data_IF_714713125845
#
_entry.id   IF_714713125845
#
_cell.length_a   1.000
_cell.length_b   1.000
_cell.length_c   1.000
_cell.angle_alpha   90.00
_cell.angle_beta   90.00
_cell.angle_gamma   90.00
#
_symmetry.space_group_name_H-M   'P 1'
#
loop_
_entity.id
_entity.type
_entity.pdbx_description
1 polymer ?
#
# COMPACT_ATOMS: atom_id res chain seq x y z
N UNK A 1 30.09 -7.12 23.78
CA UNK A 1 29.36 -7.60 22.81
C UNK A 1 29.55 -6.29 21.44
N UNK A 2 29.89 -7.91 20.65
CA UNK A 2 30.18 -7.13 18.76
C UNK A 2 29.04 -6.62 18.45
N UNK A 3 29.02 -5.32 17.99
CA UNK A 3 28.04 -4.82 17.07
C UNK A 3 28.45 -3.68 16.04
N UNK A 4 28.05 -3.45 15.19
CA UNK A 4 28.16 -2.15 14.22
C UNK A 4 27.55 -0.89 14.58
N UNK A 5 28.14 0.35 14.63
CA UNK A 5 27.72 0.99 15.22
C UNK A 5 27.82 1.99 13.48
N UNK A 6 26.79 2.13 13.07
CA UNK A 6 26.30 3.43 12.34
C UNK A 6 25.82 4.59 12.31
N UNK A 7 26.60 5.41 12.19
CA UNK A 7 26.24 7.24 12.38
C UNK A 7 25.99 7.70 10.77
N UNK A 8 24.45 8.21 10.79
CA UNK A 8 23.92 8.79 9.17
C UNK A 8 23.41 9.70 9.15
N UNK A 9 23.74 10.57 8.26
CA UNK A 9 22.81 11.43 8.23
C UNK A 9 21.88 11.40 6.62
N UNK A 10 20.19 12.13 6.93
CA UNK A 10 19.44 12.23 5.60
C UNK A 10 19.23 13.75 5.52
N UNK A 11 19.00 14.21 4.64
CA UNK A 11 18.24 15.64 4.31
C UNK A 11 17.07 15.73 4.57
N UNK A 12 16.41 14.82 3.85
CA UNK A 12 15.06 13.91 3.75
C UNK A 12 14.91 12.72 3.85
N UNK A 13 13.34 12.45 4.84
CA UNK A 13 13.42 11.40 4.68
C UNK A 13 11.67 10.93 5.10
N UNK A 14 10.86 9.70 4.28
CA UNK A 14 9.85 9.47 4.74
C UNK A 14 9.34 8.09 5.00
N UNK A 15 9.51 7.82 6.29
CA UNK A 15 9.34 6.40 6.96
C UNK A 15 8.41 5.79 6.50
N UNK A 16 8.02 5.54 5.74
CA UNK A 16 6.18 5.41 5.48
C UNK A 16 6.02 4.72 6.10
N UNK A 17 4.48 4.68 7.06
CA UNK A 17 3.73 4.18 7.67
C UNK A 17 2.54 3.29 7.06
N UNK A 18 2.37 1.95 7.32
CA UNK A 18 1.72 0.79 6.39
C UNK A 18 -0.20 1.54 6.68
N UNK A 19 -0.22 1.92 7.29
CA UNK A 19 -2.01 2.01 7.51
C UNK A 19 -2.09 3.19 6.56
N UNK A 20 -1.19 4.07 6.34
CA UNK A 20 -1.13 5.78 5.56
C UNK A 20 -1.41 5.33 4.08
N UNK A 21 -2.17 4.53 3.26
CA UNK A 21 -2.79 4.52 2.13
C UNK A 21 -2.60 5.74 1.44
N UNK A 22 -3.77 6.95 1.53
CA UNK A 22 -3.61 7.83 0.72
C UNK A 22 -2.99 9.17 1.21
N UNK A 23 -2.41 9.48 2.44
CA UNK A 23 -1.82 10.52 2.96
C UNK A 23 -0.21 9.22 3.29
N UNK A 24 1.25 9.63 2.73
CA UNK A 24 1.88 8.55 3.03
C UNK A 24 2.25 9.47 4.13
N UNK A 25 2.18 9.11 5.31
CA UNK A 25 2.45 9.22 7.13
C UNK A 25 3.68 8.67 7.03
N UNK A 26 4.63 9.42 7.69
CA UNK A 26 6.11 8.92 8.29
C UNK A 26 6.01 8.30 9.60
N UNK A 27 6.93 7.20 9.89
CA UNK A 27 7.81 7.29 11.60
C UNK A 27 8.62 8.49 11.67
N UNK A 28 8.45 8.57 12.85
CA UNK A 28 9.67 9.56 13.45
C UNK A 28 11.13 9.25 13.01
N UNK A 29 11.26 7.49 13.48
CA UNK A 29 12.69 7.06 12.86
C UNK A 29 12.58 5.24 12.18
N UNK A 30 13.20 5.14 11.29
CA UNK A 30 12.88 4.29 9.96
C UNK A 30 12.13 3.02 11.23
N UNK A 31 11.81 2.38 11.08
CA UNK A 31 11.18 0.53 10.83
C UNK A 31 12.25 -0.32 11.20
N UNK A 32 12.73 -1.27 11.82
CA UNK A 32 13.30 -2.04 11.96
C UNK A 32 13.68 -2.57 10.39
N UNK A 33 12.77 -3.31 9.67
CA UNK A 33 12.41 -3.78 8.88
C UNK A 33 13.19 -2.80 7.70
N UNK A 34 13.20 -1.89 7.57
CA UNK A 34 13.59 -0.83 6.42
C UNK A 34 14.78 -0.69 6.74
N UNK A 35 15.62 -0.65 7.79
CA UNK A 35 17.30 -0.65 8.10
C UNK A 35 17.28 -1.75 7.74
N UNK A 36 17.36 -3.14 8.35
CA UNK A 36 17.61 -4.58 7.75
C UNK A 36 17.42 -4.50 6.32
N UNK A 37 16.63 -4.13 5.62
CA UNK A 37 16.62 -4.20 3.92
C UNK A 37 17.50 -3.53 3.04
N UNK A 38 17.69 -2.14 3.90
CA UNK A 38 18.53 -1.35 2.94
C UNK A 38 19.93 -1.74 3.40
N UNK A 39 20.84 -2.68 4.71
CA UNK A 39 22.08 -3.12 4.86
C UNK A 39 21.75 -4.08 4.31
N UNK A 40 21.11 -5.47 3.63
CA UNK A 40 20.42 -6.28 3.32
C UNK A 40 21.29 -6.11 1.79
N UNK A 41 20.59 -4.85 1.07
CA UNK A 41 20.58 -4.60 -0.21
C UNK A 41 22.39 -4.30 -1.02
N UNK A 42 22.57 -3.01 0.55
CA UNK A 42 24.40 -2.79 0.61
C UNK A 42 24.86 -3.70 0.12
N UNK A 43 24.90 -5.04 1.38
CA UNK A 43 25.70 -6.47 0.94
C UNK A 43 25.46 -6.89 -0.59
N UNK A 44 24.45 -6.69 -0.95
CA UNK A 44 23.90 -7.60 -1.80
C UNK A 44 23.54 -9.25 -1.32
N UNK A 45 22.84 -9.24 -0.14
CA UNK A 45 22.42 -10.64 -0.26
C UNK A 45 20.93 -10.88 -0.26
N UNK A 46 21.01 -12.33 -0.77
CA UNK A 46 19.98 -12.83 -1.46
C UNK A 46 19.26 -13.57 -0.46
N UNK A 47 19.44 -14.04 0.59
CA UNK A 47 18.91 -14.52 1.41
C UNK A 47 18.62 -13.76 3.08
N UNK A 48 18.00 -14.25 4.02
CA UNK A 48 17.75 -13.47 4.87
C UNK A 48 18.65 -13.55 5.97
N UNK A 49 20.02 -12.78 6.18
CA UNK A 49 21.35 -12.58 7.67
C UNK A 49 20.25 -12.03 8.84
N UNK A 50 20.21 -12.79 10.06
CA UNK A 50 19.47 -12.55 10.95
C UNK A 50 20.35 -11.23 11.96
N UNK A 51 19.66 -10.08 11.74
CA UNK A 51 20.10 -9.18 12.54
C UNK A 51 19.08 -8.89 14.01
N UNK A 52 19.95 -8.08 14.95
CA UNK A 52 19.26 -6.96 15.86
C UNK A 52 19.90 -5.78 15.70
N UNK A 53 18.74 -5.14 15.74
CA UNK A 53 18.85 -3.58 15.25
C UNK A 53 18.27 -2.47 16.50
N UNK A 54 18.94 -1.79 16.82
CA UNK A 54 18.92 -0.33 18.15
C UNK A 54 18.98 0.51 17.38
N UNK A 55 17.79 1.52 16.96
CA UNK A 55 17.66 2.78 15.87
C UNK A 55 17.77 3.87 16.95
N UNK A 56 18.14 5.10 17.51
CA UNK A 56 18.56 6.13 17.78
C UNK A 56 18.08 7.76 16.44
N UNK A 57 17.52 8.29 16.78
CA UNK A 57 18.06 9.52 16.05
C UNK A 57 17.06 11.24 16.14
N UNK A 58 17.33 11.43 15.72
CA UNK A 58 16.37 13.25 15.77
C UNK A 58 16.66 13.52 13.90
N UNK A 59 15.35 14.72 14.27
CA UNK A 59 15.27 15.18 13.34
C UNK A 59 14.58 16.82 13.03
N UNK A 60 15.12 17.30 12.06
CA UNK A 60 15.11 19.01 12.46
C UNK A 60 13.59 19.45 12.35
N UNK A 61 12.64 19.09 11.25
CA UNK A 61 10.92 19.34 11.47
C UNK A 61 10.53 18.11 10.40
N UNK A 62 9.11 18.13 10.14
CA UNK A 62 7.92 17.46 10.28
C UNK A 62 7.74 18.42 8.92
N UNK A 63 7.82 18.21 7.45
CA UNK A 63 7.19 19.43 6.35
C UNK A 63 5.84 18.07 6.16
N UNK A 64 4.89 18.77 5.48
CA UNK A 64 3.84 17.78 4.57
C UNK A 64 3.84 18.53 3.27
N UNK A 65 4.61 17.70 2.06
CA UNK A 65 4.78 18.03 0.49
C UNK A 65 3.23 17.65 -0.12
N UNK A 66 3.17 18.43 -1.25
CA UNK A 66 2.36 18.05 -2.28
C UNK A 66 3.12 17.24 -3.04
N UNK A 67 2.08 16.67 -3.64
CA UNK A 67 2.30 15.70 -5.00
C UNK A 67 0.70 15.78 -6.04
N UNK A 68 1.06 15.28 -7.15
CA UNK A 68 0.21 15.31 -8.15
C UNK A 68 0.25 13.40 -8.29
N UNK A 69 -1.26 13.39 -7.73
CA UNK A 69 -1.24 11.63 -7.99
C UNK A 69 -2.20 11.07 -9.02
N UNK A 70 -1.70 10.08 -10.38
CA UNK A 70 -2.82 9.42 -11.15
C UNK A 70 -3.28 8.33 -10.59
N UNK A 71 -5.02 8.55 -10.66
CA UNK A 71 -5.94 7.52 -10.18
C UNK A 71 -6.27 7.13 -11.14
N UNK A 72 -6.51 5.37 -11.68
CA UNK A 72 -7.14 4.81 -12.10
C UNK A 72 -8.74 4.59 -11.70
N UNK A 73 -9.72 5.05 -12.19
CA UNK A 73 -10.72 4.86 -11.58
C UNK A 73 -11.68 3.78 -11.93
N UNK A 74 -12.10 2.64 -11.02
CA UNK A 74 -12.78 1.58 -11.86
C UNK A 74 -13.71 0.94 -12.63
N UNK A 75 -14.91 2.71 -12.61
CA UNK A 75 -15.93 3.07 -13.59
C UNK A 75 -15.26 3.98 -14.14
N UNK A 76 -16.04 3.96 -15.44
CA UNK A 76 -15.96 5.23 -16.10
C UNK A 76 -16.55 6.50 -15.82
N UNK A 77 -16.24 7.38 -14.92
CA UNK A 77 -16.75 9.24 -15.29
C UNK A 77 -16.52 10.02 -16.09
N UNK A 78 -17.76 10.32 -16.53
CA UNK A 78 -17.99 11.07 -18.24
C UNK A 78 -17.76 12.17 -17.69
N UNK A 79 -17.37 13.46 -16.67
CA UNK A 79 -16.86 14.04 -16.85
C UNK A 79 -15.59 14.31 -15.97
N UNK A 80 -15.14 15.76 -16.19
CA UNK A 80 -14.05 16.20 -15.66
C UNK A 80 -12.76 15.92 -15.52
N UNK A 81 -12.69 14.10 -15.90
CA UNK A 81 -11.49 13.52 -15.80
C UNK A 81 -10.58 13.38 -17.58
N UNK A 82 -9.55 12.22 -17.10
CA UNK A 82 -8.65 12.14 -18.94
C UNK A 82 -9.56 10.82 -19.12
N UNK A 83 -9.59 10.70 -19.98
CA UNK A 83 -10.37 9.51 -20.97
C UNK A 83 -8.95 8.87 -21.85
N UNK A 84 -8.98 7.37 -21.22
CA UNK A 84 -7.58 6.28 -21.76
C UNK A 84 -8.02 5.29 -21.94
N UNK A 85 -7.54 5.09 -22.89
CA UNK A 85 -7.71 3.23 -22.96
C UNK A 85 -6.62 2.88 -23.21
N UNK A 86 -6.52 1.51 -22.81
CA UNK A 86 -5.68 1.26 -22.03
C UNK A 86 -5.19 0.15 -23.26
N UNK A 87 -3.69 -0.54 -22.82
CA UNK A 87 -2.95 -1.56 -23.94
C UNK A 87 -3.88 -3.23 -23.34
N UNK A 88 -3.43 -3.06 -22.08
CA UNK A 88 -4.13 -4.37 -21.04
C UNK A 88 -4.97 -3.76 -19.89
N UNK A 89 -6.49 -4.44 -20.26
CA UNK A 89 -7.53 -3.52 -18.90
C UNK A 89 -6.92 -4.50 -17.89
N UNK A 90 -6.31 -5.09 -17.54
CA UNK A 90 -5.77 -6.43 -16.34
C UNK A 90 -4.71 -5.75 -15.82
N UNK A 91 -3.90 -4.87 -16.34
CA UNK A 91 -2.25 -4.30 -16.13
C UNK A 91 -2.74 -2.73 -15.77
N UNK A 92 -3.26 -2.22 -14.77
CA UNK A 92 -3.59 -1.07 -14.59
C UNK A 92 -2.47 0.20 -14.11
N UNK A 93 -1.35 -0.54 -13.85
CA UNK A 93 -0.11 -0.38 -13.11
C UNK A 93 0.72 0.30 -14.60
N UNK A 94 0.91 -0.26 -16.25
CA UNK A 94 1.57 -0.53 -17.24
C UNK A 94 0.49 1.01 -17.28
N UNK A 95 1.42 1.88 -18.28
CA UNK A 95 1.05 3.06 -19.22
C UNK A 95 -0.33 2.87 -20.38
N UNK A 96 -1.18 3.72 -20.48
CA UNK A 96 -2.16 3.88 -21.20
C UNK A 96 -1.75 3.92 -23.10
N UNK A 97 -2.63 3.23 -23.68
CA UNK A 97 -2.15 3.46 -25.22
C UNK A 97 -2.16 4.68 -26.10
N UNK A 98 -3.59 5.05 -25.68
CA UNK A 98 -3.79 6.38 -26.11
C UNK A 98 -5.23 7.08 -25.27
N UNK A 99 -4.47 8.66 -25.23
CA UNK A 99 -5.31 9.28 -24.18
C UNK A 99 -6.33 10.46 -25.11
N UNK A 100 -7.45 10.27 -24.44
CA UNK A 100 -8.17 11.82 -25.09
C UNK A 100 -8.49 12.93 -23.63
N UNK A 101 -7.31 13.46 -23.68
CA UNK A 101 -7.27 14.52 -22.56
C UNK A 101 -8.18 16.15 -22.89
N UNK A 102 -9.19 16.19 -22.44
CA UNK A 102 -10.28 17.46 -22.52
C UNK A 102 -10.22 18.14 -21.19
N UNK A 103 -10.25 19.36 -21.49
CA UNK A 103 -10.52 20.03 -20.75
C UNK A 103 -12.22 20.94 -20.97
N UNK A 104 -12.98 20.34 -19.69
CA UNK A 104 -14.69 20.65 -19.96
C UNK A 104 -14.76 21.92 -19.71
N UNK A 105 -16.14 22.39 -19.87
CA UNK A 105 -16.68 23.20 -19.21
C UNK A 105 -17.70 22.96 -18.40
N UNK A 106 -18.34 23.88 -16.84
CA UNK A 106 -18.44 22.74 -15.87
C UNK A 106 -20.26 22.38 -16.82
N UNK A 107 -20.36 21.31 -15.98
CA UNK A 107 -21.41 19.86 -16.81
C UNK A 107 -21.54 19.80 -18.25
N UNK A 108 -20.39 19.51 -18.64
CA UNK A 108 -19.89 18.95 -19.79
C UNK A 108 -19.53 17.44 -19.76
N UNK A 109 -19.86 16.57 -20.46
CA UNK A 109 -19.53 15.24 -20.35
C UNK A 109 -18.53 14.91 -21.65
N UNK A 110 -18.36 13.58 -22.09
CA UNK A 110 -16.91 13.33 -22.94
C UNK A 110 -18.15 12.79 -23.96
N UNK A 111 -19.39 12.88 -24.10
CA UNK A 111 -20.58 12.33 -25.05
C UNK A 111 -20.98 13.12 -25.67
N UNK A 112 -21.71 14.29 -24.09
CA UNK A 112 -22.78 15.20 -24.83
C UNK A 112 -21.77 16.70 -24.87
N UNK A 113 -20.74 16.90 -23.73
CA UNK A 113 -20.15 18.18 -24.04
C UNK A 113 -19.28 19.31 -24.69
N UNK A 114 -18.91 20.69 -24.55
CA UNK A 114 -18.12 21.20 -25.62
C UNK A 114 -17.13 20.90 -24.52
N UNK A 115 -16.10 20.17 -25.38
CA UNK A 115 -14.49 19.83 -24.72
C UNK A 115 -13.77 20.79 -25.34
N UNK A 116 -12.97 21.60 -24.13
CA UNK A 116 -12.16 22.83 -24.38
C UNK A 116 -11.10 22.42 -25.13
N UNK A 117 -10.55 21.54 -24.80
CA UNK A 117 -8.86 20.58 -25.42
C UNK A 117 -9.26 19.27 -25.47
N UNK A 118 -8.85 18.53 -26.90
CA UNK A 118 -8.92 17.07 -27.40
C UNK A 118 -7.62 17.28 -27.94
N UNK A 119 -6.72 16.02 -26.97
CA UNK A 119 -5.25 15.54 -27.77
C UNK A 119 -5.84 14.29 -28.50
N UNK A 120 -6.27 13.48 -28.65
CA UNK A 120 -6.63 12.47 -29.41
C UNK A 120 -8.45 12.50 -29.60
N UNK A 121 -8.81 12.98 -30.88
CA UNK A 121 -10.53 13.15 -31.33
C UNK A 121 -10.66 11.66 -31.38
N UNK A 122 -10.07 10.71 -32.54
CA UNK A 122 -10.40 9.42 -32.70
C UNK A 122 -10.53 8.82 -31.62
N UNK A 123 -9.66 8.46 -30.45
CA UNK A 123 -10.02 8.04 -28.68
C UNK A 123 -11.91 8.50 -28.74
N UNK A 124 -11.79 9.55 -28.83
CA UNK A 124 -12.86 10.01 -28.08
C UNK A 124 -14.23 9.97 -29.05
N UNK A 125 -14.19 9.51 -29.88
CA UNK A 125 -15.65 9.73 -31.60
C UNK A 125 -15.58 8.04 -30.93
N UNK A 126 -14.17 6.66 -30.70
CA UNK A 126 -14.25 5.93 -30.51
C UNK A 126 -15.77 4.97 -29.14
N UNK A 127 -14.87 6.17 -28.22
CA UNK A 127 -15.81 6.33 -26.97
C UNK A 127 -17.27 6.48 -26.84
N UNK A 128 -17.47 7.81 -27.81
CA UNK A 128 -19.24 8.22 -28.13
C UNK A 128 -19.80 7.08 -28.81
N UNK A 129 -19.02 6.43 -29.71
CA UNK A 129 -19.72 5.11 -30.61
C UNK A 129 -20.02 3.97 -30.01
N UNK A 130 -19.17 3.54 -29.05
CA UNK A 130 -19.59 2.51 -27.83
C UNK A 130 -20.50 2.75 -27.04
N UNK A 131 -20.74 4.51 -26.38
CA UNK A 131 -21.64 4.46 -25.86
C UNK A 131 -23.10 4.75 -26.30
N UNK A 132 -23.16 5.06 -27.35
CA UNK A 132 -24.53 5.12 -28.84
C UNK A 132 -24.95 3.71 -29.20
N UNK A 133 -23.89 2.31 -29.37
CA UNK A 133 -24.12 0.90 -29.33
C UNK A 133 -24.61 0.95 -27.82
N UNK A 134 -24.29 1.02 -26.49
CA UNK A 134 -25.13 0.64 -25.53
C UNK A 134 -25.99 1.16 -24.80
N UNK A 135 -26.73 2.08 -26.14
CA UNK A 135 -27.86 2.80 -25.53
C UNK A 135 -28.47 2.09 -26.79
N UNK A 136 -28.11 1.87 -27.81
CA UNK A 136 -29.27 1.22 -28.88
C UNK A 136 -29.55 -0.09 -27.99
N UNK A 137 -28.52 -0.53 -27.41
CA UNK A 137 -28.67 -2.28 -26.52
C UNK A 137 -30.11 -1.75 -25.74
N UNK A 138 -29.98 -0.90 -24.55
CA UNK A 138 -30.71 -0.82 -24.17
C UNK A 138 -32.09 -0.41 -24.41
N UNK A 139 -32.03 -0.13 -25.52
CA UNK A 139 -33.41 0.33 -26.28
C UNK A 139 -33.84 -0.72 -27.07
N UNK A 140 -33.04 -1.72 -27.42
CA UNK A 140 -33.64 -3.00 -28.23
C UNK A 140 -34.15 -3.44 -26.95
N UNK A 141 -33.01 -3.91 -25.55
CA UNK A 141 -34.07 -4.70 -24.74
C UNK A 141 -35.07 -4.34 -23.79
N UNK A 142 -35.27 -3.27 -23.62
CA UNK A 142 -36.86 -2.82 -23.57
C UNK A 142 -37.82 -2.47 -23.85
N UNK A 143 -37.55 -2.50 -25.93
CA UNK A 143 -38.48 -2.45 -26.62
C UNK A 143 -38.93 -3.71 -26.88
N UNK A 144 -37.77 -3.92 -28.50
CA UNK A 144 -38.11 -5.41 -29.18
C UNK A 144 -38.12 -6.80 -28.00
N UNK A 145 -36.83 -6.44 -27.74
CA UNK A 145 -36.81 -7.66 -26.72
C UNK A 145 -37.77 -7.93 -25.97
N UNK A 146 -38.27 -6.88 -24.91
CA UNK A 146 -39.57 -6.87 -24.36
C UNK A 146 -40.24 -7.52 -24.61
N UNK A 147 -41.06 -6.84 -25.69
CA UNK A 147 -41.98 -7.58 -26.52
C UNK A 147 -42.56 -8.92 -27.26
N UNK A 148 -40.83 -9.41 -27.51
CA UNK A 148 -40.59 -10.88 -27.93
C UNK A 148 -40.43 -11.98 -26.83
N UNK A 149 -40.31 -11.59 -25.41
CA UNK A 149 -40.07 -12.45 -24.28
C UNK A 149 -42.03 -11.70 -23.35
N UNK A 150 -42.15 -11.32 -23.39
CA UNK A 150 -44.08 -10.95 -23.18
C UNK A 150 -44.61 -11.84 -24.16
N UNK A 151 -44.42 -11.70 -25.35
CA UNK A 151 -44.78 -13.03 -26.69
C UNK A 151 -44.80 -14.29 -26.13
N UNK A 152 -43.21 -14.65 -25.69
CA UNK A 152 -43.04 -16.25 -25.36
C UNK A 152 -43.67 -16.38 -23.86
N UNK A 153 -43.74 -15.50 -22.77
CA UNK A 153 -44.74 -16.09 -21.60
C UNK A 153 -46.01 -16.28 -21.72
N UNK A 154 -46.67 -15.31 -22.39
CA UNK A 154 -48.10 -15.62 -22.85
C UNK A 154 -48.14 -17.15 -23.30
N UNK A 155 -47.58 -17.33 -24.57
CA UNK A 155 -48.25 -18.26 -25.28
C UNK A 155 -47.25 -19.70 -24.04
N UNK A 156 -46.41 -19.51 -23.51
CA UNK A 156 -46.57 -20.55 -21.97
C UNK A 156 -47.79 -20.88 -21.34
N UNK A 157 -47.86 -19.61 -20.72
CA UNK A 157 -49.40 -19.35 -20.29
C UNK A 157 -50.86 -20.54 -20.87
N UNK A 158 -50.68 -19.80 -21.83
CA UNK A 158 -51.35 -20.73 -22.84
C UNK A 158 -51.70 -22.39 -22.75
N UNK A 159 -50.28 -22.78 -23.30
CA UNK A 159 -49.67 -23.73 -23.27
C UNK A 159 -49.97 -24.88 -21.86
N UNK A 160 -49.86 -23.87 -20.89
CA UNK A 160 -49.78 -24.51 -19.44
C UNK A 160 -51.24 -24.68 -19.21
N UNK A 161 -52.20 -24.31 -19.99
CA UNK A 161 -53.45 -24.06 -19.72
C UNK A 161 -53.83 -25.37 -20.16
N UNK A 162 -53.56 -25.68 -21.62
CA UNK A 162 -54.00 -26.51 -22.53
C UNK A 162 -53.47 -27.50 -22.10
N UNK A 163 -52.33 -27.86 -21.25
CA UNK A 163 -51.68 -28.89 -21.07
C UNK A 163 -52.81 -29.56 -19.43
N UNK A 164 -53.19 -29.12 -18.67
CA UNK A 164 -54.24 -28.94 -17.91
C UNK A 164 -55.89 -29.46 -18.51
N UNK A 165 -56.12 -29.32 -19.56
CA UNK A 165 -57.24 -29.40 -20.31
C UNK A 165 -57.23 -31.12 -20.86
N UNK A 166 -56.33 -31.42 -21.72
CA UNK A 166 -55.60 -32.09 -22.46
C UNK A 166 -55.14 -33.28 -21.74
N UNK A 167 -55.28 -33.59 -20.01
CA UNK A 167 -54.60 -34.60 -19.42
C UNK A 167 -54.51 -35.93 -19.80
N UNK A 168 -55.69 -36.18 -20.46
CA UNK A 168 -56.00 -37.66 -20.77
C UNK A 168 -55.22 -38.00 -22.25
N UNK A 169 -55.80 -37.08 -22.89
CA UNK A 169 -55.07 -36.93 -24.71
C UNK A 169 -53.47 -37.09 -24.91
N UNK A 170 -53.01 -38.37 -24.91
CA UNK A 170 -51.91 -38.39 -24.94
C UNK A 170 -51.01 -37.83 -26.05
N UNK A 171 -51.54 -37.83 -26.91
CA UNK A 171 -51.45 -37.65 -28.56
C UNK A 171 -50.99 -35.89 -28.68
N UNK A 172 -51.80 -35.24 -27.84
CA UNK A 172 -51.79 -33.57 -27.92
C UNK A 172 -51.25 -33.14 -26.50
N UNK A 173 -51.14 -34.16 -25.66
CA UNK A 173 -49.87 -33.89 -24.69
C UNK A 173 -48.50 -33.76 -24.92
N UNK A 174 -48.51 -34.58 -25.69
CA UNK A 174 -47.20 -35.01 -26.47
C UNK A 174 -46.22 -33.50 -26.87
N UNK A 175 -47.65 -32.83 -28.07
CA UNK A 175 -47.34 -32.19 -29.01
C UNK A 175 -47.36 -31.08 -28.12
N UNK A 176 -48.02 -30.59 -26.73
CA UNK A 176 -48.00 -29.59 -26.15
C UNK A 176 -47.04 -29.20 -25.51
N UNK A 177 -46.34 -30.52 -25.27
CA UNK A 177 -44.66 -30.79 -24.32
C UNK A 177 -43.65 -30.11 -25.05
N UNK A 178 -43.97 -30.51 -26.71
CA UNK A 178 -42.49 -30.56 -27.75
C UNK A 178 -43.12 -29.22 -28.00
N UNK A 179 -44.02 -28.26 -27.96
CA UNK A 179 -43.58 -26.78 -28.39
C UNK A 179 -43.34 -25.98 -26.98
N UNK A 180 -43.42 -26.11 -25.76
CA UNK A 180 -43.51 -25.99 -24.80
C UNK A 180 -41.74 -25.79 -24.79
N UNK A 181 -40.76 -27.42 -25.09
CA UNK A 181 -39.35 -26.85 -25.00
C UNK A 181 -38.90 -26.31 -25.89
N UNK A 182 -39.61 -26.40 -27.49
CA UNK A 182 -38.89 -25.05 -28.37
C UNK A 182 -39.09 -23.88 -28.12
N UNK A 183 -40.18 -23.24 -27.17
CA UNK A 183 -40.25 -21.74 -26.69
C UNK A 183 -39.15 -21.68 -25.72
N UNK A 184 -38.52 -22.70 -25.03
CA UNK A 184 -37.52 -22.68 -24.07
C UNK A 184 -35.85 -22.77 -24.48
N UNK A 185 -36.16 -23.33 -26.03
CA UNK A 185 -35.06 -23.47 -26.71
C UNK A 185 -34.59 -22.03 -27.47
N UNK A 186 -36.12 -21.61 -27.39
CA UNK A 186 -36.06 -19.71 -28.49
C UNK A 186 -35.63 -18.95 -27.63
N UNK A 187 -35.95 -19.11 -26.17
CA UNK A 187 -35.77 -17.88 -25.31
C UNK A 187 -34.19 -18.33 -24.98
N UNK A 188 -33.83 -19.80 -25.20
CA UNK A 188 -32.40 -19.39 -24.44
C UNK A 188 -31.46 -19.08 -25.69
N UNK A 189 -31.76 -19.58 -26.43
CA UNK A 189 -31.00 -19.00 -27.90
C UNK A 189 -31.07 -17.62 -27.93
N UNK A 190 -32.11 -16.82 -27.85
CA UNK A 190 -32.49 -15.13 -28.35
C UNK A 190 -31.62 -14.30 -26.61
N UNK A 191 -31.33 -15.14 -25.70
CA UNK A 191 -30.72 -14.63 -24.76
C UNK A 191 -28.80 -14.45 -24.96
N UNK A 192 -28.57 -15.72 -25.23
CA UNK A 192 -27.39 -16.34 -25.49
C UNK A 192 -26.94 -15.31 -26.47
N UNK A 193 -27.30 -15.26 -27.76
CA UNK A 193 -26.90 -14.79 -28.71
C UNK A 193 -27.24 -12.73 -28.62
N UNK A 194 -27.93 -12.34 -27.84
CA UNK A 194 -28.23 -10.74 -27.01
C UNK A 194 -27.04 -10.82 -26.08
N UNK A 195 -26.37 -11.62 -25.67
CA UNK A 195 -25.22 -11.47 -24.49
C UNK A 195 -23.94 -11.42 -25.26
N UNK A 196 -23.61 -12.21 -26.26
CA UNK A 196 -22.90 -12.44 -27.10
C UNK A 196 -22.49 -11.37 -27.81
N UNK A 197 -23.34 -10.72 -28.45
CA UNK A 197 -23.40 -9.84 -28.71
C UNK A 197 -23.27 -8.28 -28.04
N UNK A 198 -23.53 -7.91 -27.04
CA UNK A 198 -23.76 -7.20 -25.78
C UNK A 198 -22.02 -7.46 -25.00
N UNK A 199 -21.41 -8.51 -25.26
CA UNK A 199 -20.16 -8.59 -25.16
C UNK A 199 -18.64 -8.43 -25.58
N UNK A 200 -19.66 -8.62 -27.00
CA UNK A 200 -18.24 -8.49 -28.12
C UNK A 200 -18.24 -6.87 -28.75
N UNK A 201 -19.40 -6.30 -28.79
CA UNK A 201 -20.21 -5.02 -29.18
C UNK A 201 -19.70 -3.78 -28.08
N UNK A 202 -20.25 -4.24 -26.93
CA UNK A 202 -19.77 -3.18 -25.83
C UNK A 202 -18.46 -3.45 -24.85
N UNK A 203 -18.92 -4.52 -24.04
CA UNK A 203 -18.39 -5.18 -22.85
C UNK A 203 -16.93 -5.09 -23.00
N UNK A 204 -16.65 -6.32 -24.04
CA UNK A 204 -15.27 -6.35 -24.02
C UNK A 204 -14.62 -4.51 -24.70
N UNK A 205 -15.02 -4.29 -25.92
CA UNK A 205 -14.40 -3.01 -25.99
C UNK A 205 -14.16 -2.08 -25.01
N UNK A 206 -15.55 -1.13 -24.37
CA UNK A 206 -15.23 -0.73 -23.44
C UNK A 206 -14.46 -0.85 -22.31
N UNK A 207 -14.08 -2.12 -22.03
CA UNK A 207 -13.46 -2.62 -20.72
C UNK A 207 -12.04 -2.24 -20.77
N UNK A 208 -11.32 -1.64 -22.21
CA UNK A 208 -10.39 -0.75 -22.49
C UNK A 208 -10.14 0.44 -22.01
N UNK A 209 -11.71 0.81 -21.77
CA UNK A 209 -11.45 2.75 -21.41
C UNK A 209 -10.93 2.78 -19.92
N UNK A 210 -10.47 3.52 -19.44
CA UNK A 210 -10.49 4.04 -17.93
C UNK A 210 -10.68 5.51 -17.64
N UNK A 211 -11.04 6.49 -16.77
CA UNK A 211 -11.13 7.58 -16.39
C UNK A 211 -9.68 7.68 -15.42
N UNK A 212 -8.67 8.55 -15.80
CA UNK A 212 -7.70 9.05 -15.11
C UNK A 212 -7.90 10.22 -14.37
N UNK A 213 -8.05 10.11 -12.76
CA UNK A 213 -8.01 11.21 -12.05
C UNK A 213 -6.76 12.06 -11.62
N UNK A 214 -6.42 13.23 -11.68
CA UNK A 214 -5.33 14.01 -11.24
C UNK A 214 -5.82 14.37 -10.20
N UNK A 215 -5.02 14.08 -8.95
CA UNK A 215 -5.45 14.76 -7.76
C UNK A 215 -4.33 15.06 -6.93
N UNK A 216 -4.14 16.25 -5.90
CA UNK A 216 -3.56 17.02 -5.03
C UNK A 216 -3.31 15.57 -3.98
N UNK A 217 -2.02 15.06 -3.78
CA UNK A 217 -2.04 14.09 -2.64
C UNK A 217 -0.89 14.82 -1.90
N UNK A 218 -0.78 14.29 -0.55
CA UNK A 218 0.21 14.52 0.50
C UNK A 218 0.72 13.47 1.05
N UNK A 219 2.29 14.19 1.62
CA UNK A 219 3.40 13.02 1.88
C UNK A 219 3.87 13.73 2.98
N UNK A 220 4.21 13.12 4.32
CA UNK A 220 5.47 13.47 5.14
C UNK A 220 6.38 13.60 4.80
N UNK A 221 7.42 14.63 4.97
CA UNK A 221 9.00 14.12 5.22
C UNK A 221 9.54 14.92 6.26
N UNK A 222 10.58 14.47 6.83
CA UNK A 222 11.61 14.48 7.95
C UNK A 222 12.66 15.41 7.41
N UNK A 223 13.21 16.39 7.78
CA UNK A 223 14.02 17.47 7.38
C UNK A 223 15.14 17.23 8.43
N UNK A 224 16.40 17.08 7.96
CA UNK A 224 17.75 17.26 8.93
C UNK A 224 17.59 15.99 9.67
N UNK A 225 17.80 14.56 8.94
CA UNK A 225 17.96 13.61 10.36
C UNK A 225 19.22 13.03 10.79
N UNK A 226 19.30 12.42 11.44
CA UNK A 226 20.25 11.94 11.97
C UNK A 226 20.02 11.21 12.68
N UNK A 227 20.93 9.77 12.05
CA UNK A 227 20.61 8.62 12.78
C UNK A 227 21.79 7.92 13.21
N UNK A 228 21.39 7.23 14.44
CA UNK A 228 22.88 6.17 15.02
C UNK A 228 21.98 5.14 15.61
N UNK A 229 22.54 3.51 14.49
CA UNK A 229 22.01 2.32 14.50
C UNK A 229 23.36 1.88 14.80
N UNK A 230 22.92 0.85 15.96
CA UNK A 230 23.24 -0.56 15.85
C UNK A 230 23.07 -1.51 15.75
N UNK A 231 23.96 -2.08 14.67
CA UNK A 231 23.26 -3.96 14.11
C UNK A 231 24.33 -4.71 15.49
N UNK A 232 23.66 -5.53 15.75
CA UNK A 232 24.25 -6.85 15.81
C UNK A 232 23.57 -8.03 15.19
N UNK A 233 24.50 -8.74 14.83
CA UNK A 233 24.65 -10.31 14.13
C UNK A 233 25.89 -10.88 14.33
N UNK A 234 26.06 -12.58 13.40
CA UNK A 234 27.40 -12.67 13.14
C UNK A 234 28.77 -12.40 12.78
N UNK A 235 29.96 -12.65 13.38
CA UNK A 235 31.12 -11.81 13.18
C UNK A 235 30.99 -11.19 12.01
N UNK A 236 30.90 -12.29 10.67
CA UNK A 236 31.15 -12.06 9.12
C UNK A 236 30.08 -10.90 8.72
N UNK A 237 28.87 -11.50 9.01
CA UNK A 237 28.10 -9.99 8.63
C UNK A 237 28.15 -8.53 9.31
N UNK A 238 28.90 -8.39 10.35
CA UNK A 238 29.18 -7.39 10.72
C UNK A 238 30.51 -6.90 9.84
N UNK A 239 31.44 -7.42 9.62
CA UNK A 239 32.51 -7.69 8.89
C UNK A 239 31.98 -7.17 7.71
N UNK A 240 31.08 -7.73 6.68
CA UNK A 240 30.35 -7.48 5.34
C UNK A 240 29.54 -6.46 5.58
N UNK A 241 28.82 -5.40 6.35
CA UNK A 241 28.26 -4.99 6.57
C UNK A 241 29.47 -3.96 6.88
N UNK A 242 30.11 -3.60 7.23
CA UNK A 242 31.38 -2.56 6.98
C UNK A 242 31.98 -2.69 5.56
N UNK A 243 32.31 -3.57 5.15
CA UNK A 243 33.11 -3.29 3.58
C UNK A 243 32.17 -2.96 2.69
N UNK A 244 30.77 -3.02 2.52
CA UNK A 244 29.20 -2.57 1.90
C UNK A 244 29.17 -1.64 2.08
N UNK A 245 29.34 -1.03 3.21
CA UNK A 245 28.34 0.16 3.93
C UNK A 245 28.09 1.87 2.56
N UNK A 246 29.27 1.71 1.74
CA UNK A 246 28.96 2.82 0.87
C UNK A 246 28.29 2.27 -0.44
N UNK A 247 27.80 1.36 -0.23
CA UNK A 247 26.52 0.62 -1.18
C UNK A 247 25.07 0.75 -0.38
N UNK A 248 25.48 1.60 0.85
CA UNK A 248 24.04 1.86 0.98
C UNK A 248 23.37 3.54 0.79
N UNK A 249 22.52 3.71 0.04
CA UNK A 249 22.27 4.63 -1.01
C UNK A 249 21.29 5.34 -0.40
N UNK A 250 20.06 4.72 0.68
CA UNK A 250 18.80 5.08 0.69
C UNK A 250 18.69 4.42 1.66
N UNK A 251 17.75 5.11 3.04
CA UNK A 251 16.82 4.67 3.59
C UNK A 251 15.49 5.07 3.81
N UNK A 252 14.85 4.26 3.20
CA UNK A 252 13.00 5.16 3.21
C UNK A 252 12.60 4.84 1.56
N UNK A 253 12.26 6.02 0.88
CA UNK A 253 12.19 5.91 -0.33
C UNK A 253 13.56 6.02 -1.42
N UNK A 254 13.50 5.76 -2.72
CA UNK A 254 14.71 5.59 -3.50
C UNK A 254 15.31 7.49 -3.21
N UNK A 255 14.69 8.34 -3.43
CA UNK A 255 15.36 9.54 -2.93
C UNK A 255 15.60 10.09 -1.62
N UNK A 256 15.50 8.84 -0.22
CA UNK A 256 15.73 9.63 0.53
C UNK A 256 17.58 9.09 1.14
N UNK A 257 18.05 9.62 0.31
CA UNK A 257 19.58 9.29 0.19
C UNK A 257 20.35 9.85 1.60
N UNK A 258 21.18 8.32 1.76
CA UNK A 258 21.61 8.60 3.18
C UNK A 258 23.04 8.93 2.92
N UNK A 259 23.92 9.86 3.97
CA UNK A 259 25.49 9.76 3.99
C UNK A 259 25.47 9.80 5.27
N UNK A 260 26.38 8.51 5.27
CA UNK A 260 27.36 7.58 6.11
C UNK A 260 28.36 8.83 6.38
N UNK A 261 28.24 8.77 8.07
CA UNK A 261 29.41 9.80 8.33
C UNK A 261 30.11 8.43 9.34
N UNK A 262 30.23 7.68 10.01
CA UNK A 262 30.28 6.49 10.39
C UNK A 262 30.29 5.08 10.48
N UNK A 263 30.90 4.29 10.30
CA UNK A 263 30.71 2.78 10.18
C UNK A 263 31.92 2.31 10.93
N UNK A 264 31.64 1.78 12.08
CA UNK A 264 33.05 0.91 12.77
C UNK A 264 31.98 -0.62 13.72
N UNK A 265 33.10 -1.24 13.70
CA UNK A 265 32.75 -2.11 14.61
C UNK A 265 33.14 -2.02 16.23
N UNK A 266 32.08 -1.95 17.20
CA UNK A 266 31.98 -1.63 18.66
C UNK A 266 31.92 -2.63 19.59
N UNK A 267 32.57 -2.60 20.86
CA UNK A 267 32.35 -3.16 21.41
C UNK A 267 31.40 -2.76 22.44
N UNK A 268 30.11 -3.45 22.75
CA UNK A 268 29.19 -2.80 23.68
C UNK A 268 29.79 -3.42 25.16
N UNK A 269 29.21 -2.63 25.77
CA UNK A 269 29.26 -2.87 27.13
C UNK A 269 28.31 -2.79 27.97
N UNK A 270 27.75 -3.89 29.34
CA UNK A 270 26.39 -3.69 29.72
C UNK A 270 26.45 -2.85 30.59
N UNK A 271 25.70 -2.49 31.09
CA UNK A 271 24.93 -1.31 31.63
C UNK A 271 25.60 -1.94 33.19
N UNK A 272 26.10 -0.88 33.63
CA UNK A 272 26.68 -1.74 34.97
C UNK A 272 26.32 -0.83 35.85
N UNK A 273 25.99 0.37 35.65
CA UNK A 273 25.78 1.48 36.43
C UNK A 273 24.44 2.31 36.17
N UNK A 274 24.07 3.35 37.10
CA UNK A 274 22.44 4.04 36.54
C UNK A 274 23.33 4.74 35.70
N UNK A 275 22.02 4.62 34.60
CA UNK A 275 22.36 5.45 33.18
C UNK A 275 21.49 5.97 33.22
N UNK A 276 20.94 7.57 32.82
CA UNK A 276 20.08 8.58 32.37
C UNK A 276 20.88 9.24 31.07
N UNK A 277 19.60 8.98 30.05
CA UNK A 277 19.67 9.41 29.00
C UNK A 277 18.76 10.52 28.95
N UNK A 278 18.52 11.89 28.58
CA UNK A 278 18.28 12.77 28.27
C UNK A 278 18.59 13.75 27.49
N UNK A 279 18.59 13.58 26.36
CA UNK A 279 18.71 14.14 25.04
C UNK A 279 17.90 14.40 23.62
N UNK A 280 19.17 15.11 22.63
CA UNK A 280 17.82 15.48 21.63
C UNK A 280 17.46 14.25 20.65
N UNK A 281 18.32 13.05 20.81
CA UNK A 281 18.02 12.06 19.94
C UNK A 281 17.07 11.29 21.04
N UNK A 282 16.11 10.82 19.92
CA UNK A 282 15.00 9.93 20.56
C UNK A 282 15.24 8.47 19.95
N UNK A 283 14.72 7.25 20.88
CA UNK A 283 15.26 5.62 20.02
C UNK A 283 13.78 4.67 20.20
N UNK A 284 13.78 3.98 19.59
CA UNK A 284 12.60 2.66 19.97
C UNK A 284 13.33 2.04 20.72
N UNK A 285 12.71 1.75 21.93
CA UNK A 285 12.84 0.95 23.20
C UNK A 285 12.18 -0.70 22.96
N UNK A 286 12.52 -1.38 23.21
CA UNK A 286 11.57 -2.93 23.23
C UNK A 286 10.56 -2.70 24.29
N UNK A 287 9.36 -2.93 23.99
CA UNK A 287 8.43 -2.74 24.91
C UNK A 287 8.42 -4.11 25.78
N UNK A 288 9.48 -4.75 25.95
CA UNK A 288 9.85 -6.05 26.47
C UNK A 288 10.74 -5.60 28.04
N UNK A 289 11.67 -4.65 27.10
CA UNK A 289 12.57 -4.17 28.32
C UNK A 289 12.15 -3.22 29.27
N UNK A 290 11.12 -2.70 28.94
CA UNK A 290 10.71 -1.64 29.54
C UNK A 290 9.51 -2.09 30.77
N UNK A 291 10.40 -1.44 31.86
CA UNK A 291 9.83 -1.85 33.20
C UNK A 291 8.51 -0.96 33.63
N UNK A 292 7.40 -1.80 33.78
CA UNK A 292 6.14 -1.61 34.58
C UNK A 292 6.22 -1.14 35.63
N UNK A 293 6.73 -1.28 36.33
CA UNK A 293 6.86 -0.79 37.73
C UNK A 293 8.59 0.29 38.24
N UNK A 294 8.44 1.19 39.33
CA UNK A 294 9.67 1.20 39.83
C UNK A 294 10.75 0.52 40.56
N UNK A 295 10.30 -0.45 40.81
CA UNK A 295 10.72 -1.84 41.72
C UNK A 295 11.18 -2.99 40.17
N UNK A 296 10.86 -3.04 39.19
CA UNK A 296 11.48 -3.86 38.72
C UNK A 296 12.88 -3.38 38.06
N UNK A 297 14.02 -4.01 37.28
CA UNK A 297 14.79 -3.98 36.47
C UNK A 297 14.50 -3.41 35.13
N UNK A 298 15.25 -2.55 34.13
CA UNK A 298 14.58 -2.47 32.98
C UNK A 298 14.78 -1.18 32.52
N UNK A 299 14.23 -0.83 31.54
CA UNK A 299 14.55 0.83 31.37
C UNK A 299 13.16 1.53 31.42
N UNK A 300 13.50 2.32 32.49
CA UNK A 300 12.34 3.05 33.05
C UNK A 300 12.42 4.37 32.62
N UNK A 301 11.16 5.14 32.26
CA UNK A 301 10.62 5.82 31.55
C UNK A 301 9.80 6.90 32.32
N UNK A 302 10.37 7.77 32.68
CA UNK A 302 9.93 8.96 33.57
C UNK A 302 10.19 10.26 33.50
N UNK A 303 9.60 11.05 34.01
CA UNK A 303 9.81 12.75 34.13
C UNK A 303 10.30 12.48 35.68
N UNK A 304 11.23 13.07 35.86
CA UNK A 304 11.83 13.70 37.07
C UNK A 304 11.31 14.25 38.09
N UNK A 305 10.02 14.96 37.62
CA UNK A 305 9.38 15.82 38.17
C UNK A 305 7.90 15.19 39.10
N UNK A 306 7.63 14.16 38.11
CA UNK A 306 5.83 13.98 38.22
C UNK A 306 5.52 12.65 38.95
N UNK A 307 6.82 11.96 39.07
CA UNK A 307 6.33 10.12 39.34
C UNK A 307 5.51 9.83 38.35
N UNK A 308 5.29 10.35 36.99
CA UNK A 308 4.50 9.72 35.55
C UNK A 308 5.17 8.60 34.82
N UNK A 309 5.30 7.58 35.32
CA UNK A 309 5.42 6.36 34.07
C UNK A 309 5.17 6.55 33.39
N UNK A 310 5.78 6.40 31.94
CA UNK A 310 5.26 6.10 30.55
C UNK A 310 5.14 7.77 29.48
N UNK A 311 6.48 8.63 29.32
CA UNK A 311 5.87 9.35 28.09
C UNK A 311 6.58 8.69 26.98
N UNK A 312 5.81 8.58 25.84
CA UNK A 312 6.25 8.20 24.47
C UNK A 312 5.11 7.82 23.79
N UNK A 313 5.47 7.39 22.45
CA UNK A 313 4.87 6.78 21.42
C UNK A 313 4.73 5.36 21.29
N UNK A 314 3.82 4.80 21.36
CA UNK A 314 3.64 2.86 21.16
C UNK A 314 3.76 3.07 19.90
N UNK A 315 4.63 1.98 19.27
CA UNK A 315 4.32 2.07 17.13
C UNK A 315 4.59 -0.12 17.70
N UNK A 316 3.91 -0.61 16.52
CA UNK A 316 4.29 -1.75 16.67
C UNK A 316 4.58 -2.24 15.19
N UNK A 317 6.00 -1.92 14.90
CA UNK A 317 6.59 -1.91 13.94
C UNK A 317 7.36 -3.34 13.45
N UNK A 318 7.36 -3.32 12.26
CA UNK A 318 8.17 -4.62 11.53
C UNK A 318 9.62 -4.92 11.43
N UNK A 319 9.72 -5.71 11.81
CA UNK A 319 11.39 -6.37 11.78
C UNK A 319 11.78 -7.66 10.85
N UNK A 320 11.23 -8.08 10.81
CA UNK A 320 11.34 -9.46 10.04
C UNK A 320 10.16 -9.86 8.90
N UNK A 321 10.24 -11.09 8.10
CA UNK A 321 9.14 -11.14 7.00
C UNK A 321 8.93 -12.62 6.53
N UNK A 322 8.03 -13.55 6.81
CA UNK A 322 7.88 -14.49 5.80
C UNK A 322 7.63 -14.54 4.36
N UNK A 323 7.70 -15.06 3.58
CA UNK A 323 6.82 -15.32 2.14
C UNK A 323 5.63 -16.54 2.31
N UNK A 324 4.84 -15.86 2.63
CA UNK A 324 3.07 -17.25 2.61
C UNK A 324 2.61 -16.29 0.91
N UNK A 325 2.52 -17.54 -0.28
CA UNK A 325 1.63 -17.15 -1.29
C UNK A 325 1.81 -16.40 -2.33
N UNK A 326 3.36 -15.75 -1.78
CA UNK A 326 4.07 -14.87 -2.43
C UNK A 326 3.68 -13.29 -2.18
N UNK A 327 3.10 -13.17 -0.74
CA UNK A 327 3.13 -11.85 -0.09
C UNK A 327 3.80 -12.19 1.44
N UNK A 328 4.42 -11.14 1.58
CA UNK A 328 5.18 -11.22 2.69
C UNK A 328 4.05 -10.75 3.80
N UNK A 329 4.62 -12.01 5.06
CA UNK A 329 3.85 -11.45 6.23
C UNK A 329 5.04 -11.16 7.07
N UNK A 330 4.87 -9.61 7.59
CA UNK A 330 5.58 -9.18 8.77
C UNK A 330 5.69 -9.48 10.11
N UNK A 331 6.72 -9.57 10.77
CA UNK A 331 6.72 -10.11 12.35
C UNK A 331 6.89 -8.79 13.02
N UNK A 332 5.63 -8.63 13.53
CA UNK A 332 5.82 -6.90 14.50
C UNK A 332 6.70 -7.01 15.44
N UNK A 333 7.54 -5.73 16.09
CA UNK A 333 7.67 -5.73 17.13
C UNK A 333 7.24 -4.37 17.88
N UNK A 334 6.69 -4.53 19.40
CA UNK A 334 6.15 -3.42 19.59
C UNK A 334 7.28 -2.53 20.58
N UNK A 335 7.14 -1.35 20.05
CA UNK A 335 8.41 -0.11 20.75
C UNK A 335 8.09 0.63 21.58
N UNK A 336 8.60 1.45 22.15
CA UNK A 336 7.81 2.20 22.38
C UNK A 336 8.84 3.84 22.43
N UNK A 337 8.46 4.58 21.12
CA UNK A 337 9.13 5.81 20.70
C UNK A 337 9.67 6.97 21.82
N UNK A 338 10.81 7.49 22.83
CA UNK A 338 11.08 8.19 23.20
C UNK A 338 11.98 9.32 23.43
N UNK A 339 12.97 10.29 24.02
CA UNK A 339 14.00 10.70 24.19
C UNK A 339 14.18 10.83 25.27
N UNK A 340 13.50 10.48 26.52
CA UNK A 340 14.00 10.69 27.88
C UNK A 340 13.74 9.49 28.51
N UNK A 341 14.75 8.44 29.29
CA UNK A 341 14.82 6.97 29.66
C UNK A 341 16.39 7.25 30.54
N UNK A 342 15.85 5.81 31.57
CA UNK A 342 17.06 5.88 32.04
C UNK A 342 17.02 4.55 32.55
N UNK A 343 18.16 3.77 33.23
CA UNK A 343 18.34 2.90 33.62
C UNK A 343 19.07 3.00 35.17
N UNK A 344 17.66 1.99 35.97
CA UNK A 344 18.46 2.26 37.20
C UNK A 344 19.25 0.90 37.84
N UNK A 345 19.08 -0.13 37.19
CA UNK A 345 19.65 -1.40 37.39
C UNK A 345 20.13 -1.79 35.73
N UNK A 346 20.93 -3.08 36.86
CA UNK A 346 21.80 -3.74 35.08
C UNK A 346 20.35 -4.48 34.09
N UNK A 347 20.16 -4.30 33.07
CA UNK A 347 19.25 -5.02 32.39
C UNK A 347 19.73 -6.03 31.52
N UNK A 348 19.17 -7.46 31.44
CA UNK A 348 20.05 -8.29 30.42
C UNK A 348 20.35 -7.90 29.27
N UNK A 349 19.33 -7.48 28.58
CA UNK A 349 18.98 -7.05 27.15
C UNK A 349 19.55 -5.69 26.72
N UNK A 350 20.06 -4.77 27.74
CA UNK A 350 20.60 -3.61 27.38
C UNK A 350 21.66 -3.12 27.71
N UNK A 351 22.47 -2.37 26.70
CA UNK A 351 23.86 -2.18 26.49
C UNK A 351 24.33 -0.81 26.11
N UNK A 352 25.22 -0.20 26.26
CA UNK A 352 26.00 1.14 26.31
C UNK A 352 26.86 1.02 25.53
N UNK A 353 26.47 1.98 24.54
CA UNK A 353 28.28 2.54 23.16
C UNK A 353 28.28 3.89 24.14
N UNK A 354 29.77 4.39 23.61
CA UNK A 354 30.47 5.72 24.22
C UNK A 354 30.46 6.17 22.49
N UNK A 355 29.86 7.46 22.28
CA UNK A 355 29.86 8.05 20.37
C UNK A 355 30.53 9.18 21.11
N UNK A 356 31.45 9.61 20.21
CA UNK A 356 31.98 10.93 19.58
C UNK A 356 31.00 11.61 18.45
N UNK A 357 29.91 12.16 18.35
CA UNK A 357 28.97 12.91 17.51
C UNK A 357 29.23 14.06 17.59
N UNK A 358 29.84 15.04 16.41
CA UNK A 358 29.55 16.19 15.86
C UNK A 358 30.35 17.05 17.09
N UNK A 359 30.85 16.30 17.67
CA UNK A 359 32.25 16.86 18.67
C UNK A 359 32.00 16.79 19.80
N UNK A 360 30.83 16.28 20.29
CA UNK A 360 30.51 15.54 21.81
C UNK A 360 30.48 14.58 21.95
N UNK A 361 30.74 14.16 22.85
CA UNK A 361 31.14 12.61 23.54
C UNK A 361 29.89 12.71 24.01
N UNK A 362 28.75 11.19 23.91
CA UNK A 362 27.81 10.72 24.58
C UNK A 362 27.36 8.97 24.52
N UNK A 363 27.17 8.76 25.68
CA UNK A 363 26.46 7.67 26.13
C UNK A 363 25.18 7.52 25.10
N UNK A 364 25.39 6.18 24.47
CA UNK A 364 23.76 5.98 23.84
C UNK A 364 23.68 4.51 24.39
N UNK A 365 22.36 4.28 24.65
CA UNK A 365 21.28 3.29 25.55
C UNK A 365 21.11 2.16 24.54
N UNK A 366 21.41 1.03 24.22
CA UNK A 366 21.48 0.27 22.84
C UNK A 366 20.39 -0.72 23.29
N UNK A 367 19.43 -1.00 22.97
CA UNK A 367 18.36 -1.65 22.99
C UNK A 367 18.14 -2.75 21.50
N UNK A 368 18.53 -3.88 21.46
CA UNK A 368 18.39 -4.29 20.70
C UNK A 368 17.30 -5.25 20.54
N UNK A 369 16.52 -4.87 19.38
CA UNK A 369 15.35 -5.58 19.10
C UNK A 369 15.31 -6.57 17.86
#
# INVERSE_FOLDING_TARGET
MEAVRICLTQNEANYRKEESIDNKMTYPLPPFSMVIGALHKACGYREYHKMNVSIQGKYGALKKQVYTENIFLNSLQDDRNILVKMKNPDLLSCGYDMVAAGKKTQGNSFRKGITIQVHNQELLEEYRELKDISDAIKEFKTTRYKRLTDRMKQRKSTLSVLRKQYQQDMERLESIKKREKEIKELEKICKQRLTEYEEEQYKKPISYFRTLVKGPKFYEVLTDVELIIHVQSDHETLIDICNHIHNLTAIGRSEDFVEVKQCELVELKPVSKKVSYRGEYSAYLSAMDIAEDKTENGIQISDRAENILKKGTRYSLNKEYTIVDGKRQFKKKSVLYTSTYYIKEPAEHVWVDTIEWNGKTMECIVDLV
#
